data_IF_903398307246
#
_entry.id   IF_903398307246
#
_cell.length_a   1.000
_cell.length_b   1.000
_cell.length_c   1.000
_cell.angle_alpha   90.00
_cell.angle_beta   90.00
_cell.angle_gamma   90.00
#
_symmetry.space_group_name_H-M   'P 1'
#
loop_
_entity.id
_entity.type
_entity.pdbx_description
1 polymer ?
#
# COMPACT_ATOMS: atom_id res chain seq x y z
N UNK A 1 -27.37 -12.77 24.82
CA UNK A 1 -26.16 -11.56 24.18
C UNK A 1 -25.44 -12.12 22.90
N UNK A 2 -25.62 -11.90 21.82
CA UNK A 2 -24.97 -12.36 20.38
C UNK A 2 -23.96 -11.02 20.43
N UNK A 3 -22.11 -11.81 20.60
CA UNK A 3 -21.21 -11.14 19.89
C UNK A 3 -20.67 -10.89 18.77
N UNK A 4 -21.48 -10.88 17.56
CA UNK A 4 -21.17 -10.81 16.59
C UNK A 4 -21.95 -10.10 15.86
N UNK A 5 -22.69 -9.08 16.16
CA UNK A 5 -23.29 -8.11 15.09
C UNK A 5 -23.00 -6.85 15.24
N UNK A 6 -22.18 -6.59 13.62
CA UNK A 6 -21.31 -4.97 13.40
C UNK A 6 -22.96 -4.81 13.00
N UNK A 7 -23.97 -3.85 13.53
CA UNK A 7 -25.26 -3.36 13.16
C UNK A 7 -24.35 -1.99 12.28
N UNK A 8 -24.84 -2.03 11.18
CA UNK A 8 -24.89 -1.06 10.10
C UNK A 8 -23.67 -0.03 9.70
N UNK A 9 -23.11 0.08 8.75
CA UNK A 9 -22.71 1.61 8.25
C UNK A 9 -21.90 1.05 7.07
N UNK A 10 -22.41 1.17 5.96
CA UNK A 10 -22.06 0.89 4.32
C UNK A 10 -21.40 2.14 4.67
N UNK A 11 -20.18 1.84 4.06
CA UNK A 11 -18.52 3.20 4.39
C UNK A 11 -17.72 3.12 3.03
N UNK A 12 -19.15 3.55 2.29
CA UNK A 12 -18.44 4.34 0.40
C UNK A 12 -17.17 4.96 1.15
N UNK A 13 -16.40 4.27 0.27
CA UNK A 13 -14.99 4.46 0.04
C UNK A 13 -14.85 6.46 0.17
N UNK A 14 -14.34 6.54 1.53
CA UNK A 14 -13.74 7.56 1.95
C UNK A 14 -12.49 7.30 2.99
N UNK A 15 -10.91 7.03 2.37
CA UNK A 15 -10.14 6.63 3.20
C UNK A 15 -9.66 7.37 4.31
N UNK A 16 -10.34 7.77 4.53
CA UNK A 16 -9.98 8.59 6.26
C UNK A 16 -9.01 7.40 7.51
N UNK A 17 -7.84 7.97 7.44
CA UNK A 17 -7.09 7.30 8.40
C UNK A 17 -7.66 7.43 9.82
N UNK A 18 -7.50 6.33 10.37
CA UNK A 18 -7.82 6.47 12.23
C UNK A 18 -6.82 7.91 12.49
N UNK A 19 -6.83 8.77 13.28
CA UNK A 19 -6.58 9.57 14.08
C UNK A 19 -5.58 8.85 14.60
N UNK A 20 -6.00 7.95 15.88
CA UNK A 20 -5.67 7.43 17.20
C UNK A 20 -4.21 6.04 16.24
N UNK A 21 -3.97 5.71 14.27
CA UNK A 21 -3.78 5.02 14.14
C UNK A 21 -1.71 4.99 14.06
N UNK A 22 -0.97 4.31 14.75
CA UNK A 22 0.49 4.27 14.34
C UNK A 22 1.18 5.31 13.16
N UNK A 23 1.91 6.12 13.75
CA UNK A 23 2.17 6.96 12.06
C UNK A 23 2.84 6.42 11.13
N UNK A 24 3.60 5.24 11.09
CA UNK A 24 3.56 4.44 9.75
C UNK A 24 2.62 3.74 9.08
N UNK A 25 1.49 3.96 9.33
CA UNK A 25 0.15 3.65 9.16
C UNK A 25 -0.43 4.87 8.36
N UNK A 26 -0.31 5.93 9.10
CA UNK A 26 -0.85 7.18 8.29
C UNK A 26 0.04 7.36 7.30
N UNK A 27 1.14 7.24 7.47
CA UNK A 27 2.37 7.94 6.55
C UNK A 27 2.61 7.13 4.92
N UNK A 28 1.61 5.61 5.03
CA UNK A 28 1.64 4.75 4.12
C UNK A 28 1.39 5.43 3.07
N UNK A 29 2.06 5.51 1.60
CA UNK A 29 2.20 5.73 0.31
C UNK A 29 1.00 5.20 -0.17
N UNK A 30 -0.09 6.09 -0.67
CA UNK A 30 -1.62 5.80 -1.36
C UNK A 30 -0.90 5.62 -2.93
N UNK A 31 -0.02 6.44 -3.21
CA UNK A 31 0.31 6.15 -4.90
C UNK A 31 1.78 5.98 -5.05
N UNK A 32 1.86 5.00 -6.72
CA UNK A 32 3.36 4.33 -6.29
C UNK A 32 4.53 5.77 -6.50
N UNK A 33 4.30 7.19 -7.09
CA UNK A 33 4.70 8.05 -7.40
C UNK A 33 5.44 8.62 -5.64
N UNK A 34 4.59 8.57 -4.92
CA UNK A 34 5.09 8.77 -3.54
C UNK A 34 6.58 7.85 -2.78
N UNK A 35 6.51 6.86 -3.23
CA UNK A 35 7.49 6.02 -2.93
C UNK A 35 8.90 6.51 -2.47
N UNK A 36 9.43 6.91 -1.55
CA UNK A 36 10.62 7.86 -1.43
C UNK A 36 12.07 6.37 -1.86
N UNK A 37 13.21 6.69 -2.66
CA UNK A 37 14.50 5.67 -2.69
C UNK A 37 14.63 4.49 -3.15
N UNK A 38 13.05 4.57 -3.93
CA UNK A 38 12.74 2.52 -4.89
C UNK A 38 12.88 3.44 -6.76
N UNK A 39 13.85 4.27 -7.08
CA UNK A 39 13.49 4.99 -8.26
C UNK A 39 13.80 4.16 -8.98
N UNK A 40 14.69 3.72 -9.15
CA UNK A 40 15.20 2.55 -10.05
C UNK A 40 14.09 1.18 -10.45
N UNK A 41 13.16 1.15 -9.03
CA UNK A 41 12.14 -0.15 -9.43
C UNK A 41 11.17 0.58 -10.32
N UNK A 42 11.16 1.82 -9.86
CA UNK A 42 9.50 2.41 -9.98
C UNK A 42 9.33 3.58 -11.28
N UNK A 43 10.86 4.19 -11.70
CA UNK A 43 10.77 4.54 -12.47
C UNK A 43 9.97 4.73 -14.00
N UNK A 44 9.86 5.19 -14.82
CA UNK A 44 9.28 5.38 -15.96
C UNK A 44 9.73 4.24 -17.16
N UNK A 45 9.14 3.22 -17.19
CA UNK A 45 9.86 1.47 -17.79
C UNK A 45 10.44 0.50 -17.34
N UNK A 46 10.57 0.93 -16.01
CA UNK A 46 11.07 -0.02 -15.20
C UNK A 46 10.44 -1.26 -14.79
N UNK A 47 10.57 -2.58 -14.89
CA UNK A 47 10.15 -3.80 -14.90
C UNK A 47 8.55 -3.73 -13.36
N UNK A 48 9.10 -3.62 -12.53
CA UNK A 48 7.77 -3.51 -11.54
C UNK A 48 7.07 -2.81 -12.29
N UNK A 49 6.82 -1.33 -12.70
CA UNK A 49 5.87 -0.18 -12.70
C UNK A 49 5.29 -0.75 -13.95
N UNK A 50 6.04 -1.38 -15.03
CA UNK A 50 5.03 -1.98 -16.27
C UNK A 50 3.91 -3.12 -15.79
N UNK A 51 4.83 -4.03 -15.08
CA UNK A 51 4.11 -5.10 -14.60
C UNK A 51 2.30 -4.60 -13.83
N UNK A 52 2.78 -3.34 -13.02
CA UNK A 52 1.70 -2.81 -12.27
C UNK A 52 0.92 -2.16 -13.24
N UNK A 53 1.30 -1.21 -14.27
CA UNK A 53 0.66 -0.80 -15.32
C UNK A 53 -0.13 -1.61 -16.17
N UNK A 54 0.58 -2.78 -16.43
CA UNK A 54 -0.23 -3.56 -17.07
C UNK A 54 -1.16 -4.58 -16.71
N UNK A 55 -1.37 -4.44 -15.45
CA UNK A 55 -2.17 -5.80 -14.51
C UNK A 55 -1.41 -7.00 -14.44
N UNK A 56 -0.25 -7.24 -14.71
CA UNK A 56 -0.02 -8.61 -14.59
C UNK A 56 1.02 -9.36 -13.72
N UNK A 57 0.86 -8.44 -12.45
CA UNK A 57 1.63 -8.88 -11.41
C UNK A 57 1.34 -10.25 -10.96
N UNK A 58 2.84 -11.20 -10.90
CA UNK A 58 3.12 -12.05 -10.48
C UNK A 58 3.47 -12.50 -9.26
N UNK A 59 3.55 -13.29 -8.96
CA UNK A 59 4.42 -13.81 -7.26
C UNK A 59 5.50 -12.99 -7.53
N UNK A 60 6.15 -12.22 -6.67
CA UNK A 60 6.89 -11.46 -6.48
C UNK A 60 7.97 -11.33 -4.96
N UNK A 61 8.86 -11.54 -5.19
CA UNK A 61 9.52 -11.72 -3.56
C UNK A 61 10.33 -10.02 -3.24
N UNK A 62 9.83 -9.11 -2.17
CA UNK A 62 10.20 -8.14 -1.80
C UNK A 62 11.68 -8.54 -1.07
N UNK A 63 13.34 -8.30 -1.04
CA UNK A 63 13.91 -8.64 -0.27
C UNK A 63 14.64 -6.97 -0.48
N UNK A 64 15.17 -6.54 1.15
CA UNK A 64 16.03 -5.84 1.37
C UNK A 64 16.02 -5.08 2.69
N UNK A 65 16.78 -4.04 3.65
CA UNK A 65 17.01 -4.01 5.02
C UNK A 65 15.68 -3.08 5.35
N UNK A 66 15.72 -3.45 7.11
CA UNK A 66 14.07 -3.08 7.56
C UNK A 66 14.04 -1.71 7.26
N UNK A 67 12.55 -0.85 6.82
CA UNK A 67 12.18 0.25 6.71
C UNK A 67 12.23 0.55 5.42
N UNK A 68 12.34 0.12 4.73
CA UNK A 68 12.77 0.31 2.97
C UNK A 68 11.65 0.12 2.13
N UNK A 69 10.38 0.13 2.86
CA UNK A 69 9.11 -0.04 2.20
C UNK A 69 8.55 -1.40 1.66
N UNK A 70 8.95 -2.13 2.14
CA UNK A 70 8.74 -3.30 1.06
C UNK A 70 6.99 -3.75 1.20
N UNK A 71 6.63 -3.95 2.75
CA UNK A 71 5.61 -3.89 3.12
C UNK A 71 4.62 -2.97 2.25
N UNK A 72 5.10 -1.63 2.11
CA UNK A 72 4.21 -0.45 1.26
C UNK A 72 4.09 -0.35 0.13
N UNK A 73 4.74 -0.85 -0.42
CA UNK A 73 4.80 -1.37 -2.37
C UNK A 73 3.76 -2.15 -2.40
#
# INVERSE_FOLDING_TARGET
>A
MDLFNPTSGEKTGTNTVDPSAPLAVRMRPVKLSEIAGQKHLLKDGALLRRLIESDRLTSVIFYGPPGTGKTTL
#
